data_IF_720316605203
#
_entry.id   IF_720316605203
#
_cell.length_a   1.000
_cell.length_b   1.000
_cell.length_c   1.000
_cell.angle_alpha   90.00
_cell.angle_beta   90.00
_cell.angle_gamma   90.00
#
_symmetry.space_group_name_H-M   'P 1'
#
loop_
_entity.id
_entity.type
_entity.pdbx_description
1 polymer ?
#
# COMPACT_ATOMS: atom_id res chain seq x y z
N UNK A 1 37.50 -17.38 -42.75
CA UNK A 1 37.76 -16.14 -43.45
C UNK A 1 38.00 -15.11 -42.00
N UNK A 2 39.24 -14.69 -41.69
CA UNK A 2 39.26 -13.13 -40.81
C UNK A 2 39.55 -13.80 -38.98
N UNK A 3 40.24 -13.92 -38.75
CA UNK A 3 41.36 -13.31 -37.21
C UNK A 3 41.47 -12.12 -37.02
N UNK A 4 41.54 -11.22 -35.51
CA UNK A 4 41.99 -9.78 -35.28
C UNK A 4 41.63 -9.56 -34.72
N UNK A 5 41.05 -9.92 -33.11
CA UNK A 5 42.71 -9.27 -31.97
C UNK A 5 42.02 -7.93 -31.64
N UNK A 6 42.29 -8.10 -30.30
CA UNK A 6 42.25 -6.64 -29.67
C UNK A 6 42.40 -5.57 -29.54
N UNK A 7 41.72 -4.27 -28.44
CA UNK A 7 42.84 -3.32 -28.06
C UNK A 7 41.65 -2.82 -26.76
N UNK A 8 42.61 -2.48 -26.24
CA UNK A 8 42.25 -2.46 -24.27
C UNK A 8 42.16 -0.79 -24.14
N UNK A 9 41.95 -0.70 -22.93
CA UNK A 9 42.30 0.22 -21.77
C UNK A 9 41.89 1.91 -21.93
N UNK A 10 41.75 2.33 -20.84
CA UNK A 10 41.50 3.99 -20.37
C UNK A 10 41.23 4.35 -19.45
N UNK A 11 41.57 3.62 -18.39
CA UNK A 11 41.27 3.88 -17.26
C UNK A 11 42.05 5.56 -16.45
N UNK A 12 41.10 6.70 -16.02
CA UNK A 12 41.04 7.93 -15.50
C UNK A 12 42.19 8.00 -14.16
N UNK A 13 43.09 8.37 -14.15
CA UNK A 13 43.67 8.58 -12.85
C UNK A 13 43.06 9.75 -12.00
N UNK A 14 42.99 9.50 -10.72
CA UNK A 14 42.39 10.75 -9.97
C UNK A 14 43.65 11.04 -8.93
N UNK A 15 44.04 12.52 -9.49
CA UNK A 15 45.01 13.56 -8.70
C UNK A 15 44.84 14.21 -7.43
N UNK A 16 44.77 13.24 -6.67
CA UNK A 16 45.48 14.14 -5.44
C UNK A 16 47.10 14.78 -5.12
N UNK A 17 46.45 16.20 -4.90
CA UNK A 17 47.09 16.34 -4.16
C UNK A 17 47.61 17.55 -2.73
N UNK A 18 48.36 17.11 -1.69
CA UNK A 18 48.61 17.66 -0.78
C UNK A 18 49.71 18.73 -0.66
N UNK A 19 49.69 19.80 -0.15
CA UNK A 19 50.66 20.59 0.26
C UNK A 19 50.34 21.76 1.31
N UNK A 20 51.08 21.56 2.34
CA UNK A 20 51.04 22.44 3.81
C UNK A 20 51.59 24.03 3.03
N UNK A 21 51.58 25.15 3.67
CA UNK A 21 51.77 25.67 5.39
C UNK A 21 51.78 27.16 5.40
N UNK A 22 50.93 27.90 6.41
CA UNK A 22 51.31 29.14 7.00
C UNK A 22 50.55 29.99 7.57
N UNK A 23 50.80 30.37 8.64
CA UNK A 23 50.10 30.86 10.10
C UNK A 23 50.03 32.43 9.66
N UNK A 24 48.59 32.66 10.51
CA UNK A 24 48.26 33.95 10.42
C UNK A 24 46.90 34.29 11.43
N UNK A 25 46.91 34.25 12.79
CA UNK A 25 45.32 34.65 13.23
C UNK A 25 44.97 36.27 12.59
N UNK A 26 43.17 36.66 12.32
CA UNK A 26 42.65 37.91 12.48
C UNK A 26 41.39 37.06 12.15
N UNK A 27 40.40 37.78 12.95
CA UNK A 27 39.26 38.11 13.01
C UNK A 27 37.97 38.03 11.44
N UNK A 28 37.46 37.40 11.64
CA UNK A 28 36.10 37.51 10.76
C UNK A 28 34.99 36.69 10.86
N UNK A 29 34.32 37.04 12.18
CA UNK A 29 32.46 36.72 12.13
C UNK A 29 32.10 36.09 10.69
N UNK A 30 31.29 35.46 10.76
CA UNK A 30 30.06 35.09 9.80
C UNK A 30 30.42 34.17 8.96
N UNK A 31 30.24 32.87 9.09
CA UNK A 31 29.58 31.81 8.11
C UNK A 31 28.66 31.39 9.09
N UNK A 32 27.00 32.40 8.45
CA UNK A 32 26.13 32.05 8.60
C UNK A 32 25.63 30.32 7.88
N UNK A 33 25.77 29.49 8.81
CA UNK A 33 25.20 28.21 8.72
C UNK A 33 23.70 28.64 7.85
N UNK A 34 23.71 28.64 6.38
CA UNK A 34 22.58 28.37 5.83
C UNK A 34 22.29 26.95 6.17
N UNK A 35 21.17 26.58 7.03
CA UNK A 35 20.47 25.72 6.99
C UNK A 35 19.77 25.34 6.04
N UNK A 36 20.02 24.40 4.63
CA UNK A 36 18.91 24.25 3.83
C UNK A 36 18.37 24.00 4.19
N UNK A 37 17.15 24.63 4.66
CA UNK A 37 15.80 24.66 4.46
C UNK A 37 15.42 23.41 3.25
N UNK A 38 15.79 21.79 3.32
CA UNK A 38 15.31 20.90 2.24
C UNK A 38 13.63 21.28 2.57
N UNK A 39 13.42 22.10 1.94
CA UNK A 39 12.00 22.34 1.69
C UNK A 39 11.18 20.69 1.09
N UNK A 40 10.28 20.05 2.24
CA UNK A 40 9.70 19.13 2.25
C UNK A 40 8.52 19.20 0.93
N UNK A 41 9.66 18.63 -0.40
CA UNK A 41 8.47 18.98 -1.92
C UNK A 41 7.31 17.61 -1.10
N UNK A 42 6.12 18.32 -0.88
CA UNK A 42 5.15 18.33 -0.57
C UNK A 42 4.58 16.32 -1.15
N UNK A 43 4.74 15.23 -0.43
CA UNK A 43 4.31 14.15 -0.81
C UNK A 43 2.89 14.12 -1.61
N UNK A 44 3.24 13.69 -2.93
CA UNK A 44 2.04 13.64 -3.48
C UNK A 44 0.89 13.37 -2.81
N UNK A 45 -0.28 13.72 -3.37
CA UNK A 45 -1.37 13.12 -2.68
C UNK A 45 -1.73 11.81 -2.39
N UNK A 46 -2.09 10.73 -1.05
CA UNK A 46 -1.86 9.17 -1.99
C UNK A 46 -3.45 9.52 -1.95
N UNK A 47 -3.83 8.56 -2.80
CA UNK A 47 -4.97 7.76 -2.95
C UNK A 47 -5.81 7.66 -1.81
N UNK A 48 -7.22 7.67 -1.43
CA UNK A 48 -7.65 7.20 -0.29
C UNK A 48 -8.74 6.47 -0.49
N UNK A 49 -8.63 5.22 -0.23
CA UNK A 49 -10.22 4.19 -0.36
C UNK A 49 -11.24 4.75 0.73
N UNK A 50 -12.05 4.81 -0.02
CA UNK A 50 -14.07 5.41 0.64
C UNK A 50 -14.55 4.11 0.56
N UNK A 51 -15.54 4.18 1.47
CA UNK A 51 -16.79 3.06 1.23
C UNK A 51 -17.39 2.80 -0.44
N UNK A 52 -17.41 3.94 -1.33
CA UNK A 52 -18.00 3.68 -2.07
C UNK A 52 -16.53 3.83 -3.54
N UNK A 53 -15.65 4.01 -3.45
CA UNK A 53 -14.52 4.50 -4.41
C UNK A 53 -13.19 4.78 -3.95
N UNK A 54 -12.51 4.55 -4.69
CA UNK A 54 -10.95 5.01 -4.65
C UNK A 54 -10.29 4.93 -6.07
N UNK A 55 -10.18 7.18 -5.32
CA UNK A 55 -9.85 7.81 -7.04
C UNK A 55 -11.39 8.14 -7.95
N UNK A 56 -11.16 8.28 -9.05
CA UNK A 56 -11.95 8.12 -9.96
C UNK A 56 -12.85 6.41 -10.29
N UNK A 57 -12.55 5.58 -9.84
CA UNK A 57 -13.28 4.30 -9.68
C UNK A 57 -13.94 3.95 -8.59
N UNK A 58 -15.42 3.70 -8.82
CA UNK A 58 -16.41 3.77 -8.09
C UNK A 58 -17.10 2.25 -8.18
N UNK A 59 -17.64 1.88 -6.90
CA UNK A 59 -18.66 1.20 -6.29
C UNK A 59 -19.49 1.06 -7.56
N UNK A 60 -20.22 0.25 -8.20
CA UNK A 60 -21.44 0.14 -8.88
C UNK A 60 -21.52 0.46 -10.69
N UNK A 61 -19.84 1.01 -10.85
CA UNK A 61 -19.93 1.33 -11.96
C UNK A 61 -19.52 0.26 -13.09
N UNK A 62 -20.13 0.29 -14.30
CA UNK A 62 -19.84 -0.23 -15.39
C UNK A 62 -18.31 -0.62 -15.41
N UNK A 63 -17.92 -1.89 -15.60
CA UNK A 63 -16.35 -2.80 -15.42
C UNK A 63 -15.90 -1.73 -17.48
N UNK A 64 -16.73 -1.65 -18.00
CA UNK A 64 -16.60 -1.33 -19.18
C UNK A 64 -16.07 0.14 -19.18
N UNK A 65 -16.88 0.72 -18.31
CA UNK A 65 -16.61 2.57 -18.35
C UNK A 65 -15.17 2.93 -17.49
N UNK A 66 -14.53 2.01 -16.68
CA UNK A 66 -13.18 2.14 -16.27
C UNK A 66 -12.32 2.32 -17.16
N UNK A 67 -11.57 3.52 -16.93
CA UNK A 67 -10.68 4.11 -18.04
C UNK A 67 -9.51 3.20 -18.14
N UNK A 68 -8.30 3.15 -18.95
CA UNK A 68 -7.59 2.57 -18.95
C UNK A 68 -5.86 2.91 -18.15
N UNK A 69 -6.45 4.29 -17.99
CA UNK A 69 -5.11 4.62 -16.84
C UNK A 69 -5.77 5.80 -15.91
N UNK A 70 -5.63 6.46 -14.68
CA UNK A 70 -5.88 7.55 -14.53
C UNK A 70 -4.70 7.85 -13.52
N UNK A 71 -4.29 9.68 -13.82
CA UNK A 71 -2.92 9.79 -13.57
C UNK A 71 -2.67 10.30 -12.14
N UNK A 72 -1.85 9.63 -11.06
CA UNK A 72 -1.41 9.72 -9.50
C UNK A 72 -2.54 8.85 -9.61
N UNK A 73 -3.37 7.43 -9.93
CA UNK A 73 -3.63 6.14 -9.56
C UNK A 73 -3.26 5.36 -9.89
N UNK A 74 -3.17 4.79 -11.21
CA UNK A 74 -2.81 3.90 -12.33
C UNK A 74 -2.47 4.34 -13.37
N UNK A 75 -1.45 3.43 -13.87
CA UNK A 75 -0.87 3.72 -15.69
C UNK A 75 -1.09 2.65 -16.39
N UNK A 76 -1.81 1.24 -16.02
CA UNK A 76 -2.87 0.33 -16.49
C UNK A 76 -3.91 -0.52 -15.60
N UNK A 77 -4.75 -1.01 -16.73
CA UNK A 77 -5.45 -2.33 -16.31
C UNK A 77 -5.20 -3.44 -16.54
N UNK A 78 -5.34 -4.45 -16.14
CA UNK A 78 -5.24 -5.84 -17.03
C UNK A 78 -6.87 -6.28 -16.25
N UNK A 79 -7.62 -6.92 -17.19
CA UNK A 79 -9.08 -7.90 -17.07
C UNK A 79 -8.74 -9.39 -17.52
N UNK A 80 -8.71 -9.77 -15.77
CA UNK A 80 -8.99 -11.24 -15.75
C UNK A 80 -10.13 -11.69 -15.25
N UNK A 81 -10.25 -12.91 -14.44
CA UNK A 81 -11.13 -13.82 -13.92
C UNK A 81 -10.67 -14.46 -13.17
N UNK A 82 -11.64 -15.06 -11.86
CA UNK A 82 -11.14 -15.98 -11.08
C UNK A 82 -12.75 -16.76 -11.03
N UNK A 83 -12.34 -17.72 -10.13
CA UNK A 83 -13.47 -18.58 -10.21
C UNK A 83 -15.05 -18.28 -9.79
N UNK A 84 -14.98 -17.58 -9.49
CA UNK A 84 -16.09 -16.89 -8.85
C UNK A 84 -16.52 -15.28 -9.28
N UNK A 85 -15.42 -14.46 -10.39
CA UNK A 85 -15.41 -13.19 -10.57
C UNK A 85 -14.55 -12.71 -11.97
N UNK A 86 -14.90 -11.44 -12.33
CA UNK A 86 -14.50 -10.86 -13.04
C UNK A 86 -13.42 -10.07 -12.77
N UNK A 87 -12.21 -9.99 -12.64
CA UNK A 87 -11.59 -9.16 -12.07
C UNK A 87 -10.68 -7.95 -12.81
N UNK A 88 -10.37 -6.79 -12.71
CA UNK A 88 -10.02 -5.81 -13.02
C UNK A 88 -8.30 -5.35 -12.36
N UNK A 89 -7.33 -5.57 -12.26
CA UNK A 89 -6.00 -5.70 -12.18
C UNK A 89 -5.59 -4.08 -12.12
N UNK A 90 -5.68 -3.10 -11.46
CA UNK A 90 -4.90 -1.70 -11.52
C UNK A 90 -3.70 -1.90 -11.34
N UNK A 91 -2.79 -1.55 -12.04
CA UNK A 91 -1.06 -1.33 -12.28
C UNK A 91 -0.50 0.03 -12.01
N UNK A 92 0.44 0.41 -10.93
CA UNK A 92 0.93 1.69 -10.91
C UNK A 92 2.46 1.58 -11.72
N UNK A 93 3.55 2.24 -10.91
CA UNK A 93 4.82 1.92 -11.62
C UNK A 93 5.39 1.00 -11.07
N UNK A 94 5.49 0.13 -9.74
CA UNK A 94 5.94 -0.34 -8.83
C UNK A 94 5.16 -2.11 -8.97
N UNK A 95 3.79 -1.80 -9.75
CA UNK A 95 3.39 -3.19 -9.53
C UNK A 95 1.28 -3.09 -9.71
N UNK A 96 1.19 -4.07 -8.89
CA UNK A 96 -0.13 -4.10 -8.63
C UNK A 96 -0.85 -3.02 -7.68
N UNK A 97 -1.83 -2.16 -7.89
CA UNK A 97 -1.69 -1.20 -6.67
C UNK A 97 -3.18 -1.96 -6.13
N UNK A 98 -4.57 -1.85 -7.05
CA UNK A 98 -5.52 -2.64 -6.16
C UNK A 98 -6.43 -3.37 -7.38
N UNK A 99 -7.27 -3.97 -6.89
CA UNK A 99 -8.34 -4.78 -7.62
C UNK A 99 -9.91 -4.73 -7.89
N UNK A 100 -10.27 -4.75 -8.43
CA UNK A 100 -12.04 -4.63 -8.55
C UNK A 100 -12.38 -6.28 -9.26
N UNK A 101 -13.15 -6.41 -8.27
CA UNK A 101 -14.06 -7.58 -9.01
C UNK A 101 -15.69 -7.28 -9.44
N UNK A 102 -16.14 -8.08 -10.39
CA UNK A 102 -17.60 -8.22 -10.62
C UNK A 102 -17.89 -9.57 -10.46
N UNK A 103 -18.84 -9.93 -9.98
CA UNK A 103 -19.69 -11.13 -9.72
C UNK A 103 -20.64 -11.68 -10.48
N UNK A 104 -21.05 -10.73 -11.52
CA UNK A 104 -21.65 -11.25 -13.10
C UNK A 104 -22.56 -9.83 -13.56
N UNK A 105 -23.09 -9.04 -13.26
CA UNK A 105 -23.74 -7.58 -13.43
C UNK A 105 -22.80 -7.11 -14.47
N UNK A 106 -22.14 -7.13 -14.72
CA UNK A 106 -21.10 -6.30 -15.63
C UNK A 106 -20.68 -4.72 -14.46
N UNK A 107 -20.31 -4.92 -13.37
CA UNK A 107 -20.19 -3.91 -12.45
C UNK A 107 -19.27 -4.05 -11.20
N UNK A 108 -18.37 -2.48 -11.03
CA UNK A 108 -17.88 -3.44 -9.54
C UNK A 108 -18.56 -3.12 -8.23
N UNK A 109 -18.35 -4.45 -7.81
CA UNK A 109 -18.87 -4.86 -6.99
C UNK A 109 -17.75 -5.02 -5.25
N UNK A 110 -16.43 -5.18 -5.59
CA UNK A 110 -15.95 -4.80 -5.08
C UNK A 110 -14.37 -3.98 -5.08
N UNK A 111 -14.06 -3.03 -4.64
CA UNK A 111 -12.34 -2.46 -4.72
C UNK A 111 -11.75 -3.08 -3.45
N UNK A 112 -10.35 -3.72 -3.49
CA UNK A 112 -9.53 -4.38 -2.79
C UNK A 112 -7.59 -3.66 -2.89
N UNK A 113 -7.52 -2.87 -2.08
CA UNK A 113 -6.15 -2.50 -2.02
C UNK A 113 -5.36 -4.18 -1.98
N UNK A 114 -4.10 -3.63 -2.83
CA UNK A 114 -2.81 -4.63 -3.13
C UNK A 114 -1.83 -4.32 -2.44
N UNK A 115 -1.35 -2.65 -2.72
CA UNK A 115 0.05 -2.29 -1.92
C UNK A 115 0.05 -1.35 -1.12
N UNK A 116 0.72 -0.49 -0.32
CA UNK A 116 0.94 0.30 0.32
C UNK A 116 1.04 1.91 0.22
N UNK A 117 0.66 2.09 -1.14
CA UNK A 117 0.64 3.77 -1.62
C UNK A 117 -0.73 4.09 -1.44
N UNK A 118 -2.13 3.15 -1.26
CA UNK A 118 -3.30 3.85 -1.06
C UNK A 118 -3.30 3.56 0.22
N UNK A 119 -4.30 4.60 1.01
CA UNK A 119 -4.53 4.69 2.24
C UNK A 119 -6.01 5.00 2.72
N UNK A 120 -6.45 4.82 4.15
CA UNK A 120 -7.72 5.34 5.02
C UNK A 120 -8.10 6.12 5.17
N UNK A 121 -8.56 7.03 5.51
CA UNK A 121 -8.54 8.18 6.26
C UNK A 121 -9.18 7.75 7.14
N UNK A 122 -8.58 7.68 8.71
CA UNK A 122 -9.20 7.61 10.13
C UNK A 122 -9.21 9.06 11.06
N UNK A 123 -9.72 9.16 12.14
CA UNK A 123 -9.40 9.98 13.48
C UNK A 123 -8.25 10.65 13.57
N UNK A 124 -7.53 9.66 13.88
CA UNK A 124 -5.81 9.69 13.85
C UNK A 124 -4.93 10.24 12.91
N UNK A 125 -5.36 10.05 11.90
CA UNK A 125 -4.78 10.46 10.72
C UNK A 125 -4.80 9.03 9.43
N UNK A 126 -4.18 9.22 8.38
CA UNK A 126 -3.98 7.80 7.22
C UNK A 126 -3.58 6.65 7.80
N UNK A 127 -3.87 5.59 7.37
CA UNK A 127 -3.51 4.27 7.37
C UNK A 127 -3.49 3.50 6.10
N UNK A 128 -2.64 2.03 6.08
CA UNK A 128 -3.07 1.68 4.76
C UNK A 128 -2.36 0.24 5.14
N UNK A 129 -2.01 -0.97 3.82
CA UNK A 129 -1.79 -2.11 4.19
C UNK A 129 -0.34 -1.98 4.42
N UNK A 130 0.26 -2.35 5.86
CA UNK A 130 1.30 -2.74 5.85
C UNK A 130 1.63 -2.36 7.30
N UNK A 131 0.57 -1.12 7.96
CA UNK A 131 0.39 -0.22 9.22
C UNK A 131 0.16 -1.67 9.95
N UNK A 132 0.50 -1.51 11.23
CA UNK A 132 0.08 -1.87 12.54
C UNK A 132 -1.56 -1.66 12.71
N UNK A 133 -2.10 -3.06 12.64
CA UNK A 133 -3.49 -3.72 13.15
C UNK A 133 -4.46 -3.00 14.21
N UNK A 134 -3.35 -3.31 15.20
CA UNK A 134 -4.26 -2.08 16.70
C UNK A 134 -4.53 -0.35 15.46
N UNK A 135 -4.41 0.15 14.63
CA UNK A 135 -5.24 1.21 13.67
C UNK A 135 -6.00 0.65 13.60
N UNK A 136 -6.50 0.29 12.78
CA UNK A 136 -8.48 -0.92 12.63
C UNK A 136 -8.78 -0.59 14.14
N UNK A 137 -8.37 -1.73 15.18
CA UNK A 137 -8.90 -1.76 16.52
C UNK A 137 -9.12 -0.78 17.02
N UNK A 138 -8.73 0.55 16.89
CA UNK A 138 -8.84 1.88 17.46
C UNK A 138 -9.72 2.61 16.82
N UNK A 139 -10.40 2.26 15.99
CA UNK A 139 -11.59 2.49 15.11
C UNK A 139 -12.65 2.92 15.93
N UNK A 140 -13.25 4.28 15.94
CA UNK A 140 -14.54 4.40 17.16
C UNK A 140 -15.73 3.68 16.02
N UNK A 141 -16.40 2.48 16.73
CA UNK A 141 -17.45 1.71 16.15
C UNK A 141 -16.93 0.85 15.45
N UNK A 142 -16.07 0.35 15.60
CA UNK A 142 -15.34 -0.98 14.38
C UNK A 142 -16.29 -2.04 15.10
N UNK A 143 -16.55 -2.80 13.97
CA UNK A 143 -17.46 -4.09 14.39
C UNK A 143 -16.76 -5.27 13.68
N UNK A 144 -16.93 -6.57 14.39
CA UNK A 144 -16.25 -7.61 13.85
C UNK A 144 -17.21 -8.59 13.12
N UNK A 145 -17.17 -8.66 12.07
CA UNK A 145 -18.31 -9.81 10.79
C UNK A 145 -17.12 -11.17 10.67
N UNK A 146 -17.97 -12.28 10.91
CA UNK A 146 -17.65 -13.58 10.35
C UNK A 146 -17.90 -13.63 8.96
N UNK A 147 -17.54 -13.75 8.37
CA UNK A 147 -17.32 -14.14 6.43
C UNK A 147 -16.89 -15.33 5.79
N UNK A 148 -17.94 -15.94 5.90
CA UNK A 148 -17.94 -17.37 5.38
C UNK A 148 -18.62 -18.43 5.36
N UNK A 149 -19.16 -19.58 4.87
CA UNK A 149 -20.09 -20.56 5.06
C UNK A 149 -19.45 -21.92 5.62
N UNK A 150 -20.25 -22.85 6.19
CA UNK A 150 -19.92 -24.52 6.69
C UNK A 150 -18.21 -24.29 7.30
N UNK A 151 -18.80 -23.46 8.59
CA UNK A 151 -17.42 -23.18 9.52
C UNK A 151 -16.09 -23.14 8.22
N UNK A 152 -15.92 -23.03 7.28
CA UNK A 152 -14.68 -22.14 6.11
C UNK A 152 -15.19 -20.80 5.87
N UNK A 153 -14.34 -19.87 6.76
CA UNK A 153 -14.31 -18.59 6.92
C UNK A 153 -13.33 -17.78 7.45
N UNK A 154 -13.17 -16.48 7.67
CA UNK A 154 -12.20 -15.62 8.30
C UNK A 154 -13.02 -14.44 8.72
N UNK A 155 -13.15 -14.23 10.18
CA UNK A 155 -12.96 -12.64 10.76
C UNK A 155 -12.51 -11.98 10.05
N UNK A 156 -13.43 -10.67 9.53
CA UNK A 156 -13.31 -9.39 8.91
C UNK A 156 -13.89 -7.93 10.30
N UNK A 157 -13.00 -7.11 10.07
CA UNK A 157 -13.45 -5.88 10.81
C UNK A 157 -13.94 -4.78 9.94
N UNK A 158 -15.00 -4.83 10.40
CA UNK A 158 -15.70 -3.33 9.92
C UNK A 158 -15.91 -1.86 9.74
N UNK A 159 -15.66 -0.98 9.10
CA UNK A 159 -15.51 0.49 9.80
C UNK A 159 -15.99 1.31 8.68
N UNK A 160 -17.06 2.01 8.40
CA UNK A 160 -17.45 3.12 7.63
C UNK A 160 -18.12 2.62 6.40
N UNK A 161 -18.36 1.17 6.23
CA UNK A 161 -18.39 0.27 5.02
C UNK A 161 -17.31 -0.38 4.10
N UNK A 162 -15.85 0.40 5.00
CA UNK A 162 -14.67 -0.66 4.76
C UNK A 162 -14.39 -1.94 5.43
N UNK A 163 -13.59 -2.68 5.24
CA UNK A 163 -13.68 -4.02 5.28
C UNK A 163 -11.96 -4.46 5.70
N UNK A 164 -11.53 -4.79 6.93
CA UNK A 164 -10.30 -5.31 7.00
C UNK A 164 -9.85 -6.72 7.50
N UNK A 165 -8.43 -6.91 7.23
CA UNK A 165 -8.09 -8.33 7.69
C UNK A 165 -7.07 -8.23 7.90
N UNK A 166 -5.91 -8.95 8.91
CA UNK A 166 -4.62 -8.63 9.49
C UNK A 166 -3.97 -9.33 8.12
N UNK A 167 -2.77 -8.89 7.92
CA UNK A 167 -2.22 -10.22 7.42
C UNK A 167 -1.53 -11.50 7.84
N UNK A 168 -1.64 -12.63 6.35
CA UNK A 168 -0.64 -13.66 7.29
C UNK A 168 0.50 -14.07 6.93
N UNK A 169 1.03 -12.95 7.31
CA UNK A 169 2.61 -12.72 6.86
C UNK A 169 3.25 -12.91 8.31
N UNK A 170 2.72 -12.01 9.13
CA UNK A 170 2.84 -11.37 10.49
C UNK A 170 2.47 -11.94 11.42
N UNK A 171 1.12 -12.94 11.77
CA UNK A 171 0.37 -13.31 12.79
C UNK A 171 1.10 -14.32 12.99
N UNK A 172 0.71 -14.77 14.62
CA UNK A 172 1.13 -15.71 15.30
C UNK A 172 0.06 -17.16 14.87
N UNK A 173 0.76 -18.41 15.04
CA UNK A 173 -0.52 -19.86 14.58
C UNK A 173 -1.26 -19.73 15.94
N UNK A 174 -1.61 -19.01 17.24
CA UNK A 174 -2.56 -19.20 17.89
C UNK A 174 -3.77 -17.62 17.00
N UNK A 175 -3.01 -16.60 16.80
CA UNK A 175 -4.02 -15.52 16.20
C UNK A 175 -4.81 -16.31 14.93
N UNK A 176 -4.12 -16.91 13.81
CA UNK A 176 -3.94 -17.25 12.84
C UNK A 176 -5.45 -18.83 12.61
N UNK A 177 -5.36 -19.55 14.08
CA UNK A 177 -6.31 -20.81 14.21
C UNK A 177 -7.35 -19.78 14.57
N UNK A 178 -7.44 -18.55 15.34
CA UNK A 178 -8.60 -17.64 15.98
C UNK A 178 -9.35 -17.30 15.10
N UNK A 179 -8.81 -16.63 13.70
CA UNK A 179 -9.26 -15.90 12.45
C UNK A 179 -10.01 -16.63 12.00
N UNK A 180 -9.86 -17.59 11.91
CA UNK A 180 -10.76 -19.29 10.70
C UNK A 180 -11.52 -19.78 11.72
N UNK A 181 -11.76 -19.13 13.15
CA UNK A 181 -13.09 -20.11 13.96
C UNK A 181 -14.04 -19.18 14.34
N UNK A 182 -15.69 -19.92 13.94
CA UNK A 182 -16.68 -19.00 13.75
C UNK A 182 -17.18 -18.48 15.18
N UNK A 183 -16.51 -19.04 16.27
CA UNK A 183 -16.84 -19.47 17.44
C UNK A 183 -16.94 -17.92 17.94
N UNK A 184 -15.72 -17.03 18.07
CA UNK A 184 -15.92 -16.24 18.86
C UNK A 184 -14.74 -14.94 17.81
N UNK A 185 -15.04 -13.97 17.81
CA UNK A 185 -13.82 -13.27 17.05
C UNK A 185 -12.97 -12.69 17.89
N UNK A 186 -11.02 -12.92 17.65
CA UNK A 186 -10.27 -12.52 17.98
C UNK A 186 -11.11 -10.96 18.84
N UNK A 187 -10.09 -10.86 19.89
CA UNK A 187 -10.14 -9.64 20.84
C UNK A 187 -8.79 -8.75 20.56
N UNK A 188 -8.87 -7.36 20.94
CA UNK A 188 -7.67 -6.83 21.17
C UNK A 188 -6.42 -7.34 21.10
N UNK A 189 -5.98 -7.93 22.67
CA UNK A 189 -5.69 -8.51 23.16
C UNK A 189 -4.48 -9.73 22.37
N UNK A 190 -5.05 -10.44 21.54
CA UNK A 190 -4.68 -11.57 20.84
C UNK A 190 -3.86 -10.63 19.51
N UNK A 191 -3.92 -9.34 19.43
CA UNK A 191 -2.79 -8.61 18.79
C UNK A 191 -1.99 -7.86 19.22
N UNK A 192 -0.35 -8.00 18.67
CA UNK A 192 0.26 -7.46 19.19
C UNK A 192 1.09 -6.30 18.18
N UNK A 193 2.23 -5.87 18.67
CA UNK A 193 2.36 -4.43 17.94
C UNK A 193 2.89 -5.01 16.09
N UNK A 194 3.65 -6.42 15.95
CA UNK A 194 3.86 -6.87 14.47
C UNK A 194 2.72 -7.49 14.07
N UNK A 195 1.63 -7.09 14.57
CA UNK A 195 0.68 -7.61 13.36
C UNK A 195 -0.02 -6.70 12.45
N UNK A 196 0.27 -6.37 11.26
CA UNK A 196 -0.20 -5.49 10.10
C UNK A 196 -1.38 -5.67 9.21
N UNK A 197 -2.13 -4.76 8.78
CA UNK A 197 -3.01 -4.99 8.17
C UNK A 197 -2.70 -5.44 6.95
N UNK A 198 -3.69 -7.05 6.11
CA UNK A 198 -2.90 -7.12 5.03
C UNK A 198 -4.37 -7.43 4.28
N UNK A 199 -5.50 -6.75 4.67
CA UNK A 199 -6.48 -6.56 3.17
C UNK A 199 -7.41 -5.50 3.79
N UNK A 200 -7.54 -4.26 2.88
CA UNK A 200 -8.27 -3.28 3.02
C UNK A 200 -9.60 -3.46 1.57
N UNK A 201 -10.52 -3.79 2.20
CA UNK A 201 -11.51 -3.83 0.75
C UNK A 201 -12.48 -2.92 1.29
N UNK A 202 -13.33 -2.47 -0.26
CA UNK A 202 -14.87 -1.80 0.07
C UNK A 202 -15.75 -2.22 -0.90
N UNK A 203 -17.30 -2.16 -0.78
CA UNK A 203 -18.37 -3.03 -1.18
C UNK A 203 -18.93 -3.96 -1.11
N UNK A 204 -19.53 -4.77 -1.85
CA UNK A 204 -20.39 -6.13 -1.11
C UNK A 204 -19.20 -7.31 -0.47
N UNK A 205 -20.20 -7.83 1.08
CA UNK A 205 -19.00 -8.90 1.29
C UNK A 205 -19.40 -9.83 0.53
N UNK A 206 -18.33 -10.32 -0.26
CA UNK A 206 -17.61 -11.73 -0.33
C UNK A 206 -19.05 -12.84 -0.24
#
# INVERSE_FOLDING_TARGET
MKTGLFYAFGAFLLVSCSGSQGKGSADSDSIEETASLVDSIPAEPRPVLTKDSIGGIFIGESVNDVPDAIEGLYTAKENGASPDAVTIVFKGAEGERFIAYDFGEGKIDVINLIDTVAQVKAPRGMFGIGDKFSNVLQLPGVETEWSGYDNSGTWYWKWEGLWFAPSQETISENLSRRLYQPIQAPTPADFDDSVTVGFIGTGLPF
#
